data_IF_867625388624
#
_entry.id   IF_867625388624
#
_cell.length_a   1.000
_cell.length_b   1.000
_cell.length_c   1.000
_cell.angle_alpha   90.00
_cell.angle_beta   90.00
_cell.angle_gamma   90.00
#
_symmetry.space_group_name_H-M   'P 1'
#
loop_
_entity.id
_entity.type
_entity.pdbx_description
1 polymer ?
#
# COMPACT_ATOMS: atom_id res chain seq x y z
N UNK A 1 14.99 7.06 -3.24
CA UNK A 1 14.25 6.32 -4.45
C UNK A 1 12.96 6.83 -4.81
N UNK A 2 12.52 6.67 -6.26
CA UNK A 2 11.49 7.40 -6.96
C UNK A 2 10.03 6.04 -6.84
N UNK A 3 9.56 7.45 -6.10
CA UNK A 3 8.23 6.75 -5.87
C UNK A 3 6.92 7.27 -6.44
N UNK A 4 6.26 6.56 -7.90
CA UNK A 4 4.98 7.61 -8.52
C UNK A 4 3.70 6.95 -8.21
N UNK A 5 3.11 7.66 -7.37
CA UNK A 5 1.39 7.66 -6.89
C UNK A 5 0.83 7.24 -8.13
N UNK A 6 0.20 6.21 -7.95
CA UNK A 6 -0.67 5.52 -9.14
C UNK A 6 -2.30 5.74 -8.49
N UNK A 7 -3.01 6.07 -9.26
CA UNK A 7 -4.64 6.19 -8.43
C UNK A 7 -5.15 4.88 -9.69
N UNK A 8 -4.96 3.78 -9.44
CA UNK A 8 -5.52 2.81 -10.20
C UNK A 8 -6.59 1.66 -9.02
N UNK A 9 -7.30 1.34 -10.28
CA UNK A 9 -8.79 0.68 -9.55
C UNK A 9 -8.96 -1.13 -9.72
N UNK A 10 -8.36 -1.88 -9.31
CA UNK A 10 -8.28 -3.35 -9.39
C UNK A 10 -9.64 -3.75 -8.32
N UNK A 11 -10.75 -4.44 -8.79
CA UNK A 11 -11.51 -5.21 -8.38
C UNK A 11 -12.44 -3.75 -7.61
N UNK A 12 -12.18 -2.94 -8.10
CA UNK A 12 -13.14 -1.85 -7.29
C UNK A 12 -12.75 -1.42 -5.98
N UNK A 13 -11.76 -1.04 -5.45
CA UNK A 13 -11.76 -1.53 -4.37
C UNK A 13 -10.72 -0.39 -4.35
N UNK A 14 -10.46 1.19 -4.40
CA UNK A 14 -9.13 2.22 -4.46
C UNK A 14 -8.77 2.22 -2.94
N UNK A 15 -7.50 1.98 -2.38
CA UNK A 15 -7.05 3.17 -1.60
C UNK A 15 -5.88 4.07 -2.01
N UNK A 16 -4.70 3.55 -2.19
CA UNK A 16 -3.52 3.83 -3.31
C UNK A 16 -2.39 3.15 -3.28
N UNK A 17 -1.77 3.20 -4.65
CA UNK A 17 -0.53 2.49 -5.02
C UNK A 17 0.77 3.09 -5.41
N UNK A 18 1.58 3.04 -5.20
CA UNK A 18 2.54 3.60 -5.39
C UNK A 18 3.76 2.42 -5.99
N UNK A 19 4.55 2.89 -7.38
CA UNK A 19 5.37 2.10 -8.19
C UNK A 19 6.77 2.63 -8.08
N UNK A 20 7.50 2.29 -7.44
CA UNK A 20 9.07 2.27 -7.25
C UNK A 20 9.69 1.95 -8.61
N UNK A 21 10.86 2.96 -8.57
CA UNK A 21 11.76 2.57 -9.78
C UNK A 21 12.40 1.48 -9.69
N UNK A 22 12.41 0.78 -8.76
CA UNK A 22 12.30 -0.97 -8.82
C UNK A 22 11.60 -1.95 -8.72
N UNK A 23 10.69 -1.29 -9.73
CA UNK A 23 9.39 -2.69 -9.77
C UNK A 23 8.52 -3.14 -8.54
N UNK A 24 8.83 -2.05 -7.22
CA UNK A 24 8.15 -2.61 -5.70
C UNK A 24 7.12 -2.09 -5.94
N UNK A 25 6.14 -2.74 -5.27
CA UNK A 25 4.50 -1.71 -5.24
C UNK A 25 4.45 -1.45 -3.96
N UNK A 26 3.99 -0.70 -3.60
CA UNK A 26 3.49 -0.76 -2.30
C UNK A 26 1.52 0.29 -2.27
N UNK A 27 1.14 -0.57 -1.72
CA UNK A 27 -0.54 -0.94 -1.53
C UNK A 27 -1.19 -0.55 0.45
N UNK A 28 -2.38 0.55 -0.30
CA UNK A 28 -3.17 0.56 1.02
C UNK A 28 -4.51 -0.21 0.66
N UNK A 29 -4.99 -0.93 1.23
CA UNK A 29 -6.01 -2.10 1.06
C UNK A 29 -6.79 -1.57 2.24
N UNK A 30 -8.31 -1.33 1.59
CA UNK A 30 -9.36 -1.30 2.51
C UNK A 30 -9.98 -2.67 2.70
N UNK A 31 -9.87 -2.83 3.85
CA UNK A 31 -10.61 -4.20 4.12
C UNK A 31 -11.68 -4.14 5.43
N UNK A 32 -12.46 -3.12 5.46
CA UNK A 32 -13.54 -2.82 5.97
C UNK A 32 -14.62 -3.75 5.60
N UNK A 33 -14.58 -3.75 4.61
CA UNK A 33 -15.99 -4.85 3.47
C UNK A 33 -15.72 -6.16 4.41
N UNK A 34 -15.01 -6.85 5.27
CA UNK A 34 -14.67 -8.07 5.94
C UNK A 34 -14.88 -7.54 7.08
N UNK A 35 -14.95 -6.74 7.73
CA UNK A 35 -14.84 -6.33 9.21
C UNK A 35 -13.43 -6.44 9.47
N UNK A 36 -12.57 -5.97 9.57
CA UNK A 36 -10.91 -5.14 9.32
C UNK A 36 -10.80 -3.94 9.27
N UNK A 37 -9.68 -3.58 9.56
CA UNK A 37 -9.58 -1.81 8.85
C UNK A 37 -9.23 -1.99 7.74
N UNK A 38 -7.37 -1.05 7.66
CA UNK A 38 -6.35 -1.01 6.86
C UNK A 38 -5.46 -1.54 6.96
N UNK A 39 -4.50 -2.02 5.58
CA UNK A 39 -3.59 -2.46 5.90
C UNK A 39 -2.30 -1.73 4.80
N UNK A 40 -1.22 -2.17 5.26
CA UNK A 40 -0.42 -1.27 4.46
C UNK A 40 1.05 -2.45 3.84
N UNK A 41 0.61 -2.71 2.74
CA UNK A 41 1.77 -3.97 1.97
C UNK A 41 2.98 -3.58 1.17
N UNK A 42 4.25 -3.88 0.87
CA UNK A 42 4.46 -3.82 -0.05
C UNK A 42 5.28 -5.35 -0.99
N UNK A 43 4.64 -5.25 -2.00
CA UNK A 43 5.27 -6.41 -2.71
C UNK A 43 6.89 -6.05 -2.93
N UNK A 44 7.50 -7.27 -3.08
CA UNK A 44 8.75 -7.12 -3.60
C UNK A 44 9.01 -8.66 -4.40
N UNK A 45 9.54 -7.71 -6.07
CA UNK A 45 9.24 -8.20 -7.39
C UNK A 45 10.69 -9.94 -7.19
N UNK A 46 11.59 -9.66 -6.31
CA UNK A 46 12.63 -10.44 -6.22
C UNK A 46 12.03 -11.78 -5.52
N UNK A 47 11.62 -11.89 -4.66
CA UNK A 47 11.09 -12.88 -3.83
C UNK A 47 9.73 -13.35 -4.32
N UNK A 48 9.29 -12.39 -4.86
CA UNK A 48 7.40 -13.07 -5.25
C UNK A 48 6.52 -12.87 -4.03
N UNK A 49 6.88 -11.77 -3.20
CA UNK A 49 6.57 -12.12 -1.84
C UNK A 49 5.58 -10.44 -1.17
N UNK A 50 4.42 -10.63 -0.61
CA UNK A 50 4.05 -9.37 0.16
C UNK A 50 4.57 -9.03 1.73
N UNK A 51 5.30 -8.04 2.08
CA UNK A 51 5.52 -7.17 3.50
C UNK A 51 4.36 -7.06 3.79
N UNK A 52 3.92 -7.32 4.88
CA UNK A 52 2.83 -6.03 5.75
C UNK A 52 3.45 -5.14 6.37
N UNK A 53 3.32 -3.98 6.33
CA UNK A 53 3.89 -2.99 7.07
C UNK A 53 2.83 -2.20 7.94
N UNK A 54 1.98 -2.61 7.99
CA UNK A 54 1.05 -2.06 9.09
C UNK A 54 -0.66 -2.39 8.78
N UNK A 55 -1.52 -2.57 10.07
CA UNK A 55 -2.87 -3.05 9.92
C UNK A 55 -3.31 -2.19 11.15
N UNK A 56 -4.04 -1.28 10.92
CA UNK A 56 -5.21 -0.49 11.62
C UNK A 56 -6.34 -0.09 11.31
N UNK A 57 -7.32 0.41 12.48
CA UNK A 57 -8.67 0.77 12.12
C UNK A 57 -8.62 2.34 11.12
N UNK A 58 -7.45 2.86 11.52
CA UNK A 58 -7.32 4.73 10.73
C UNK A 58 -6.88 4.49 9.73
N UNK A 59 -7.63 5.17 8.62
CA UNK A 59 -7.44 5.08 7.42
C UNK A 59 -6.43 6.14 7.27
N UNK A 60 -6.15 7.60 8.06
CA UNK A 60 -5.27 8.45 7.78
C UNK A 60 -4.09 8.09 8.49
N UNK A 61 -3.81 6.87 9.22
CA UNK A 61 -2.67 6.23 9.53
C UNK A 61 -1.71 5.19 8.45
N UNK A 62 -2.86 4.83 8.03
CA UNK A 62 -2.40 4.23 6.52
C UNK A 62 -1.29 4.64 5.26
N UNK A 63 -2.44 5.71 5.32
CA UNK A 63 -1.69 6.67 4.13
C UNK A 63 -0.87 7.82 4.93
N UNK A 64 -0.54 7.72 5.76
CA UNK A 64 0.53 9.03 6.41
C UNK A 64 1.72 7.90 6.73
N UNK A 65 1.88 6.41 7.03
CA UNK A 65 2.69 5.15 7.01
C UNK A 65 2.99 5.10 5.31
N UNK A 66 2.24 4.76 4.54
CA UNK A 66 2.73 4.70 3.15
C UNK A 66 3.41 5.76 2.20
N UNK A 67 3.15 6.90 2.64
CA UNK A 67 3.80 8.27 2.53
C UNK A 67 5.13 8.20 3.01
N UNK A 68 5.07 8.07 4.49
CA UNK A 68 6.40 7.84 4.68
C UNK A 68 7.44 6.85 4.42
N UNK A 69 7.00 5.83 3.59
CA UNK A 69 7.78 4.94 3.30
C UNK A 69 7.94 5.05 1.84
N UNK A 70 7.48 5.98 1.30
CA UNK A 70 7.75 6.57 -0.31
C UNK A 70 8.74 7.91 0.00
N UNK A 71 9.10 8.30 0.74
CA UNK A 71 10.12 9.30 1.22
C UNK A 71 11.66 8.61 1.87
N UNK A 72 11.48 7.75 2.38
CA UNK A 72 12.52 6.90 2.81
C UNK A 72 13.72 6.13 1.88
#
# INVERSE_FOLDING_TARGET
MEWNRRRDLEGGKEIGIWIGSDDRELYVEDLTYRGDGYSVYIYNPETDDWDQRLSTEDREEAFKTAVKITQG
#
